data_IF_775970055620
#
_entry.id   IF_775970055620
#
_cell.length_a   1.000
_cell.length_b   1.000
_cell.length_c   1.000
_cell.angle_alpha   90.00
_cell.angle_beta   90.00
_cell.angle_gamma   90.00
#
_symmetry.space_group_name_H-M   'P 1'
#
loop_
_entity.id
_entity.type
_entity.pdbx_description
1 polymer ?
#
# COMPACT_ATOMS: atom_id res chain seq x y z
N UNK A 1 37.32 -1.28 1.23
CA UNK A 1 37.34 -2.48 0.82
C UNK A 1 36.19 -2.98 -0.11
N UNK A 2 36.86 -3.83 -1.53
CA UNK A 2 36.39 -3.52 -2.31
C UNK A 2 35.51 -4.97 -2.63
N UNK A 3 35.79 -6.02 -1.98
CA UNK A 3 34.86 -7.30 -1.76
C UNK A 3 33.88 -7.00 -1.04
N UNK A 4 33.88 -6.42 -0.05
CA UNK A 4 32.59 -5.76 0.58
C UNK A 4 31.43 -4.84 0.13
N UNK A 5 31.90 -3.79 -0.77
CA UNK A 5 30.79 -3.42 -1.19
C UNK A 5 29.98 -3.94 -2.23
N UNK A 6 30.82 -5.02 -3.40
CA UNK A 6 30.37 -5.89 -3.94
C UNK A 6 29.07 -6.72 -3.23
N UNK A 7 29.52 -7.51 -2.27
CA UNK A 7 28.79 -8.31 -1.54
C UNK A 7 27.14 -7.63 -1.65
N UNK A 8 27.15 -5.93 -0.85
CA UNK A 8 26.49 -4.97 -0.11
C UNK A 8 25.74 -5.21 -1.81
N UNK A 9 26.11 -4.50 -2.48
CA UNK A 9 25.43 -3.96 -4.00
C UNK A 9 24.88 -4.96 -4.42
N UNK A 10 25.25 -6.69 -4.08
CA UNK A 10 24.65 -8.09 -4.68
C UNK A 10 23.61 -7.82 -3.51
N UNK A 11 23.74 -7.72 -2.27
CA UNK A 11 22.63 -7.64 -1.55
C UNK A 11 21.44 -7.27 -1.50
N UNK A 12 21.79 -5.92 -2.05
CA UNK A 12 20.67 -4.86 -2.47
C UNK A 12 19.92 -5.25 -3.24
N UNK A 13 20.55 -5.51 -4.66
CA UNK A 13 19.56 -6.21 -6.01
C UNK A 13 18.73 -6.99 -5.58
N UNK A 14 19.06 -8.30 -4.99
CA UNK A 14 17.95 -9.35 -4.53
C UNK A 14 17.28 -8.50 -3.71
N UNK A 15 17.26 -7.71 -2.52
CA UNK A 15 16.27 -6.96 -1.88
C UNK A 15 15.58 -6.14 -2.83
N UNK A 16 15.92 -5.64 -3.53
CA UNK A 16 14.88 -4.48 -4.72
C UNK A 16 14.25 -5.74 -5.43
N UNK A 17 14.69 -6.48 -5.92
CA UNK A 17 13.96 -7.62 -7.04
C UNK A 17 13.10 -8.04 -6.19
N UNK A 18 13.13 -8.71 -4.91
CA UNK A 18 11.62 -9.14 -4.12
C UNK A 18 11.16 -8.33 -3.86
N UNK A 19 11.29 -6.97 -3.42
CA UNK A 19 10.37 -5.87 -3.26
C UNK A 19 9.61 -5.46 -4.26
N UNK A 20 10.40 -5.70 -5.36
CA UNK A 20 9.54 -5.16 -6.87
C UNK A 20 8.29 -6.25 -7.40
N UNK A 21 8.72 -7.38 -6.59
CA UNK A 21 8.00 -8.41 -7.00
C UNK A 21 6.44 -8.71 -6.00
N UNK A 22 6.89 -8.22 -4.64
CA UNK A 22 5.72 -7.69 -3.76
C UNK A 22 4.98 -6.43 -4.06
N UNK A 23 5.77 -5.39 -4.25
CA UNK A 23 4.74 -4.43 -4.39
C UNK A 23 3.58 -4.39 -6.24
N UNK A 24 4.53 -5.85 -7.00
CA UNK A 24 3.50 -6.24 -8.35
C UNK A 24 2.16 -6.80 -7.88
N UNK A 25 2.65 -7.64 -7.02
CA UNK A 25 1.49 -8.15 -6.10
C UNK A 25 0.42 -7.45 -5.42
N UNK A 26 1.11 -6.28 -5.21
CA UNK A 26 -0.14 -5.45 -4.63
C UNK A 26 -1.00 -4.82 -5.02
N UNK A 27 -0.05 -4.41 -6.44
CA UNK A 27 -0.83 -2.93 -7.77
C UNK A 27 -1.77 -4.54 -8.11
N UNK A 28 -1.81 -5.94 -8.44
CA UNK A 28 -2.64 -6.58 -8.32
C UNK A 28 -3.82 -6.98 -7.75
N UNK A 29 -3.93 -7.16 -6.40
CA UNK A 29 -4.40 -7.84 -5.57
C UNK A 29 -4.98 -7.17 -4.28
N UNK A 30 -4.86 -5.71 -4.31
CA UNK A 30 -5.16 -4.78 -3.56
C UNK A 30 -6.85 -4.48 -3.01
N UNK A 31 -7.31 -4.77 -3.90
CA UNK A 31 -9.01 -5.51 -3.75
C UNK A 31 -9.61 -6.26 -3.06
N UNK A 32 -8.59 -7.59 -2.53
CA UNK A 32 -9.01 -8.57 -2.37
C UNK A 32 -7.96 -8.30 -0.94
N UNK A 33 -8.32 -9.20 0.56
CA UNK A 33 -7.45 -9.24 1.64
C UNK A 33 -6.11 -9.79 1.10
N UNK A 34 -5.01 -9.11 1.50
CA UNK A 34 -3.70 -9.65 1.48
C UNK A 34 -2.91 -10.04 2.98
N UNK A 35 -2.85 -11.08 2.85
CA UNK A 35 -2.20 -11.76 4.04
C UNK A 35 -0.37 -11.43 4.29
N UNK A 36 0.05 -11.17 5.38
CA UNK A 36 1.82 -10.72 5.22
C UNK A 36 2.13 -11.82 5.20
N UNK A 37 1.50 -13.23 5.38
CA UNK A 37 2.74 -14.40 5.35
C UNK A 37 2.88 -14.72 3.45
N UNK A 38 1.50 -13.78 2.66
CA UNK A 38 1.76 -14.20 1.32
C UNK A 38 2.89 -13.44 1.02
N UNK A 39 2.89 -12.03 1.38
CA UNK A 39 3.68 -10.44 0.88
C UNK A 39 5.04 -11.64 1.06
N UNK A 40 5.08 -12.05 2.19
CA UNK A 40 6.83 -12.73 2.82
C UNK A 40 7.23 -14.16 1.66
N UNK A 41 6.22 -14.80 1.39
CA UNK A 41 6.47 -15.96 1.03
C UNK A 41 6.95 -15.31 -0.82
N UNK A 42 5.88 -14.50 -1.53
CA UNK A 42 6.78 -13.70 -2.44
C UNK A 42 8.27 -13.20 -2.50
N UNK A 43 8.03 -12.87 -1.65
CA UNK A 43 10.36 -11.82 -0.98
C UNK A 43 11.17 -13.04 -1.04
N UNK A 44 10.35 -14.36 -0.45
CA UNK A 44 10.94 -15.19 -0.17
C UNK A 44 11.95 -15.39 1.58
N UNK A 45 10.90 -14.88 2.36
CA UNK A 45 11.62 -14.49 3.68
C UNK A 45 10.62 -14.98 4.65
N UNK A 46 10.97 -15.01 5.98
CA UNK A 46 10.15 -15.15 6.83
C UNK A 46 9.34 -13.98 7.18
N UNK A 47 8.45 -13.62 7.90
CA UNK A 47 7.27 -12.98 8.23
C UNK A 47 8.27 -11.66 9.14
N UNK A 48 9.04 -12.17 9.73
CA UNK A 48 9.96 -10.92 10.76
C UNK A 48 10.52 -10.06 9.92
N UNK A 49 11.75 -10.56 9.23
CA UNK A 49 12.67 -10.34 8.38
C UNK A 49 11.91 -9.31 7.29
N UNK A 50 10.64 -9.96 6.27
CA UNK A 50 9.88 -9.69 5.94
C UNK A 50 9.65 -7.87 5.76
N UNK A 51 8.84 -7.78 7.59
CA UNK A 51 8.41 -6.63 7.85
C UNK A 51 9.33 -5.56 7.91
N UNK A 52 10.56 -5.89 8.50
CA UNK A 52 11.53 -5.32 8.97
C UNK A 52 12.28 -4.49 7.91
N UNK A 53 12.54 -5.22 6.54
CA UNK A 53 13.13 -4.98 5.43
C UNK A 53 12.09 -4.00 4.88
N UNK A 54 10.94 -4.55 4.81
CA UNK A 54 10.07 -3.50 3.78
C UNK A 54 10.16 -2.07 4.53
N UNK A 55 10.10 -2.33 5.88
CA UNK A 55 9.75 -0.50 6.75
C UNK A 55 10.98 -0.06 6.30
N UNK A 56 12.27 -0.55 6.14
CA UNK A 56 13.52 -0.20 6.38
C UNK A 56 13.54 0.52 4.71
N UNK A 57 13.13 -0.53 3.63
CA UNK A 57 13.26 -0.10 2.20
C UNK A 57 12.37 1.20 2.08
N UNK A 58 10.71 0.99 2.60
CA UNK A 58 10.17 1.77 2.03
C UNK A 58 9.46 3.04 3.06
N UNK A 59 9.77 3.03 4.36
CA UNK A 59 9.67 4.27 5.19
C UNK A 59 8.71 3.98 5.75
N UNK A 60 7.44 3.04 5.18
CA UNK A 60 6.14 2.52 5.75
C UNK A 60 6.41 1.12 5.75
N UNK A 61 5.25 0.52 7.35
CA UNK A 61 5.07 -0.91 7.31
C UNK A 61 4.73 -1.33 6.11
N UNK A 62 4.58 -2.41 5.48
CA UNK A 62 3.51 -3.19 4.70
C UNK A 62 2.17 -3.00 4.69
N UNK A 63 2.00 -2.95 5.84
CA UNK A 63 0.12 -3.12 5.89
C UNK A 63 -0.38 -1.30 5.92
N UNK A 64 0.79 -0.26 6.22
CA UNK A 64 0.54 0.80 5.97
C UNK A 64 0.50 1.36 4.33
N UNK A 65 1.38 0.33 3.46
CA UNK A 65 1.64 0.96 2.20
C UNK A 65 0.23 0.20 1.40
N UNK A 66 0.05 -0.95 1.90
CA UNK A 66 -1.30 -1.69 1.31
C UNK A 66 -2.43 -0.70 1.23
N UNK A 67 -2.91 -0.11 2.48
CA UNK A 67 -3.65 0.82 3.09
C UNK A 67 -3.32 2.09 2.11
N UNK A 68 -2.54 2.40 1.89
CA UNK A 68 -2.19 3.59 1.20
C UNK A 68 -2.27 3.32 -0.88
N UNK A 69 -2.09 2.10 -1.23
CA UNK A 69 -2.64 1.88 -2.72
C UNK A 69 -4.41 2.08 -2.38
N UNK A 70 -4.48 1.68 -1.85
CA UNK A 70 -6.39 1.33 -1.48
C UNK A 70 -6.76 2.93 -1.44
N UNK A 71 -5.97 3.77 -0.39
CA UNK A 71 -6.43 4.84 -0.35
C UNK A 71 -6.39 5.68 -2.09
N UNK A 72 -5.27 5.41 -3.08
CA UNK A 72 -5.36 6.06 -3.41
C UNK A 72 -5.73 6.08 -4.67
N UNK A 73 -6.38 4.79 -4.96
CA UNK A 73 -7.63 4.41 -6.01
C UNK A 73 -9.17 4.78 -5.49
N UNK A 74 -9.32 4.74 -4.07
CA UNK A 74 -10.74 5.24 -4.01
C UNK A 74 -10.61 6.80 -4.33
N UNK A 75 -9.39 7.58 -3.58
CA UNK A 75 -9.68 9.22 -4.04
C UNK A 75 -9.79 9.24 -5.61
N UNK A 76 -9.26 8.53 -6.53
CA UNK A 76 -9.38 8.11 -8.34
C UNK A 76 -11.05 8.35 -8.22
N UNK A 77 -11.60 7.18 -8.15
CA UNK A 77 -12.82 6.71 -8.15
C UNK A 77 -14.01 7.57 -7.24
N UNK A 78 -13.46 8.42 -5.63
CA UNK A 78 -14.65 9.66 -5.63
C UNK A 78 -14.53 10.51 -6.64
N UNK A 79 -13.19 10.70 -7.38
CA UNK A 79 -13.58 11.65 -8.50
C UNK A 79 -13.96 11.81 -9.79
N UNK A 80 -13.70 10.17 -9.95
CA UNK A 80 -14.30 9.89 -11.64
C UNK A 80 -15.43 9.15 -11.52
N UNK A 81 -16.45 9.05 -10.12
CA UNK A 81 -17.96 8.36 -10.17
C UNK A 81 -18.57 9.02 -9.33
N UNK A 82 -20.35 7.97 -9.23
CA UNK A 82 -20.97 9.15 -8.44
C UNK A 82 -21.73 7.96 -7.38
N UNK A 83 -20.67 6.64 -7.06
CA UNK A 83 -21.20 5.50 -6.27
C UNK A 83 -21.41 6.14 -4.88
N UNK A 84 -21.57 5.12 -4.36
CA UNK A 84 -21.43 6.08 -2.71
C UNK A 84 -20.13 5.52 -2.05
N UNK A 85 -19.69 6.34 -0.86
CA UNK A 85 -18.44 6.32 -0.55
C UNK A 85 -17.99 4.42 0.13
N UNK A 86 -19.31 4.12 0.20
CA UNK A 86 -19.33 2.81 1.36
C UNK A 86 -18.97 1.64 0.11
N UNK A 87 -19.39 1.67 -1.02
CA UNK A 87 -19.89 1.08 -2.26
C UNK A 87 -17.97 0.93 -2.65
N UNK A 88 -17.41 2.10 -2.76
CA UNK A 88 -16.15 2.71 -3.10
C UNK A 88 -15.18 2.09 -2.23
N UNK A 89 -14.99 1.99 -1.10
CA UNK A 89 -14.33 1.61 -0.19
C UNK A 89 -14.26 -0.22 -0.04
N UNK A 90 -15.71 -0.72 -0.48
CA UNK A 90 -15.52 -2.45 -0.43
C UNK A 90 -15.10 -2.51 -1.44
N UNK A 91 -15.39 -1.98 -2.79
CA UNK A 91 -14.37 -1.87 -4.11
C UNK A 91 -13.42 -2.18 -4.10
N UNK A 92 -12.40 -1.55 -3.24
CA UNK A 92 -10.97 -1.26 -2.74
C UNK A 92 -10.57 -2.05 -1.73
N UNK A 93 -11.09 -3.00 -1.25
CA UNK A 93 -10.65 -4.14 -0.16
C UNK A 93 -10.41 -3.11 1.19
N UNK A 94 -11.09 -2.03 1.32
CA UNK A 94 -10.49 -0.77 2.63
C UNK A 94 -11.72 -1.54 3.28
N UNK A 95 -11.77 -2.48 4.75
CA UNK A 95 -12.41 -2.68 5.82
C UNK A 95 -12.81 -2.07 7.05
N UNK A 96 -12.07 -1.12 7.40
CA UNK A 96 -11.71 -0.53 8.78
C UNK A 96 -11.81 0.97 8.42
N UNK A 97 -13.12 2.12 8.51
CA UNK A 97 -13.69 3.14 8.23
C UNK A 97 -13.24 3.77 9.15
N UNK A 98 -12.36 3.52 10.05
CA UNK A 98 -11.88 4.02 10.68
C UNK A 98 -10.27 4.61 10.64
N UNK A 99 -9.66 4.00 10.16
CA UNK A 99 -8.32 3.56 9.83
C UNK A 99 -8.42 4.72 8.57
N UNK A 100 -9.34 4.40 7.57
CA UNK A 100 -9.71 5.02 6.37
C UNK A 100 -9.43 6.41 6.47
N UNK A 101 -10.38 6.82 7.11
CA UNK A 101 -10.74 7.61 7.29
C UNK A 101 -10.02 8.96 7.92
N UNK A 102 -8.98 8.34 8.88
CA UNK A 102 -7.90 9.41 9.57
C UNK A 102 -6.93 9.77 8.45
N UNK A 103 -6.65 8.57 7.50
CA UNK A 103 -5.75 7.88 6.67
C UNK A 103 -5.76 9.26 5.42
N UNK A 104 -7.18 9.13 5.28
CA UNK A 104 -7.93 10.05 4.02
C UNK A 104 -7.77 11.11 4.21
N UNK A 105 -8.00 11.65 5.43
CA UNK A 105 -7.79 13.44 6.03
C UNK A 105 -6.11 13.95 6.36
N UNK A 106 -5.82 12.77 6.61
CA UNK A 106 -4.24 13.24 7.06
C UNK A 106 -3.23 13.37 5.31
N UNK A 107 -3.98 12.84 4.61
CA UNK A 107 -3.22 12.95 3.06
C UNK A 107 -3.80 13.80 2.39
N UNK A 108 -5.06 13.77 1.86
CA UNK A 108 -5.58 14.99 1.16
C UNK A 108 -6.29 15.88 1.53
N UNK A 109 -6.10 16.51 3.44
CA UNK A 109 -6.44 17.75 3.97
C UNK A 109 -7.89 17.98 4.13
N UNK A 110 -8.75 16.49 3.84
CA UNK A 110 -10.35 16.75 3.88
C UNK A 110 -10.83 15.29 3.63
N UNK A 111 -11.94 15.53 4.44
CA UNK A 111 -13.03 13.80 4.46
C UNK A 111 -13.42 13.66 2.66
N UNK A 112 -13.60 12.50 2.21
CA UNK A 112 -14.67 11.95 1.40
C UNK A 112 -15.72 13.13 0.95
N UNK A 113 -16.35 13.53 1.87
CA UNK A 113 -18.08 14.26 1.51
C UNK A 113 -17.92 15.54 0.90
N UNK A 114 -16.42 16.01 1.73
CA UNK A 114 -15.94 17.35 1.57
C UNK A 114 -15.51 17.50 0.23
N UNK A 115 -14.31 16.56 -0.06
CA UNK A 115 -13.84 16.44 -1.77
C UNK A 115 -15.03 16.04 -2.51
N UNK A 116 -16.01 15.16 -2.46
CA UNK A 116 -17.33 15.31 -3.46
C UNK A 116 -17.82 17.05 -3.64
N UNK A 117 -18.04 17.07 -2.52
CA UNK A 117 -19.17 18.56 -2.68
C UNK A 117 -18.31 19.45 -3.12
N UNK A 118 -16.86 19.40 -3.30
CA UNK A 118 -16.45 20.71 -4.00
C UNK A 118 -15.99 19.97 -5.42
N UNK A 119 -16.77 18.94 -5.97
CA UNK A 119 -16.98 18.58 -7.23
C UNK A 119 -18.00 18.80 -7.96
N UNK A 120 -19.29 19.41 -6.86
CA UNK A 120 -20.70 19.95 -7.34
C UNK A 120 -20.54 21.44 -7.87
N UNK A 121 -19.64 22.06 -7.62
CA UNK A 121 -19.37 23.25 -7.64
C UNK A 121 -18.59 23.70 -8.47
#
# INVERSE_FOLDING_TARGET
NYSYKEVNAGKESRQIARLKDVLRYVAKNYQEPIALKEAADIASLNQDYFCRMFKKCMGVTFLEYVNQVRINHIHEELLATEDSITDILEHNGFTNYKVFSRMFKAQFGMTPRELRKLQEN
#
